data_IF_359903377610
#
_entry.id   IF_359903377610
#
_cell.length_a   1.000
_cell.length_b   1.000
_cell.length_c   1.000
_cell.angle_alpha   90.00
_cell.angle_beta   90.00
_cell.angle_gamma   90.00
#
_symmetry.space_group_name_H-M   'P 1'
#
loop_
_entity.id
_entity.type
_entity.pdbx_description
1 polymer ?
#
# COMPACT_ATOMS: atom_id res chain seq x y z
N UNK A 1 -19.84 13.53 60.01
CA UNK A 1 -19.61 13.46 58.24
C UNK A 1 -18.68 13.03 58.23
N UNK A 2 -18.80 11.40 57.66
CA UNK A 2 -17.46 10.71 57.17
C UNK A 2 -17.68 11.18 55.68
N UNK A 3 -16.10 11.48 55.02
CA UNK A 3 -15.93 11.92 53.69
C UNK A 3 -15.81 10.27 52.99
N UNK A 4 -16.66 10.76 51.75
CA UNK A 4 -16.80 9.27 51.06
C UNK A 4 -15.16 9.00 50.92
N UNK A 5 -14.74 7.98 50.85
CA UNK A 5 -13.05 7.75 50.06
C UNK A 5 -13.50 7.51 48.79
N UNK A 6 -12.57 8.23 47.38
CA UNK A 6 -12.81 8.25 46.48
C UNK A 6 -13.01 7.18 45.41
N UNK A 7 -13.63 6.76 45.13
CA UNK A 7 -13.37 5.71 44.31
C UNK A 7 -12.18 6.07 42.81
N UNK A 8 -11.31 5.60 43.12
CA UNK A 8 -10.07 5.26 42.12
C UNK A 8 -10.52 4.56 40.46
N UNK A 9 -11.01 5.78 39.78
CA UNK A 9 -11.74 5.22 38.27
C UNK A 9 -10.35 4.77 37.71
N UNK A 10 -10.30 3.11 36.93
CA UNK A 10 -8.95 3.06 36.66
C UNK A 10 -9.16 3.36 34.97
N UNK A 11 -8.95 4.51 34.56
CA UNK A 11 -8.95 4.77 32.71
C UNK A 11 -7.91 3.56 32.64
N UNK A 12 -8.86 2.67 31.79
CA UNK A 12 -8.24 1.84 30.64
C UNK A 12 -7.70 2.93 29.74
N UNK A 13 -6.27 3.52 29.78
CA UNK A 13 -6.05 4.61 28.62
C UNK A 13 -5.64 3.25 27.25
N UNK A 14 -6.65 3.51 26.40
CA UNK A 14 -6.68 2.51 25.03
C UNK A 14 -5.41 3.00 24.28
N UNK A 15 -3.71 2.24 24.59
CA UNK A 15 -2.97 2.79 24.03
C UNK A 15 -3.32 2.49 22.46
N UNK A 16 -3.76 3.75 22.10
CA UNK A 16 -3.59 3.54 20.61
C UNK A 16 -1.95 4.08 20.38
N UNK A 17 -0.92 3.26 19.87
CA UNK A 17 0.71 3.55 19.48
C UNK A 17 0.62 4.73 18.79
N UNK A 18 0.63 5.95 19.42
CA UNK A 18 1.15 7.31 18.98
C UNK A 18 2.22 7.00 18.03
N UNK A 19 1.85 7.85 16.52
CA UNK A 19 2.92 7.72 15.73
C UNK A 19 3.99 8.41 16.35
N UNK A 20 5.13 8.04 15.82
CA UNK A 20 7.00 8.19 16.57
C UNK A 20 8.04 8.28 16.09
N UNK A 21 7.37 7.53 14.93
CA UNK A 21 8.98 7.25 13.87
C UNK A 21 8.15 7.34 12.42
N UNK A 22 9.36 8.00 11.35
CA UNK A 22 8.60 8.09 9.79
C UNK A 22 9.17 6.60 8.94
N UNK A 23 8.41 6.80 8.24
CA UNK A 23 8.92 5.20 7.29
C UNK A 23 9.72 5.96 5.79
N UNK A 24 10.52 4.72 5.48
CA UNK A 24 11.13 4.64 4.30
C UNK A 24 10.20 4.04 3.50
N UNK A 25 9.87 4.30 2.33
CA UNK A 25 8.84 3.18 1.05
C UNK A 25 9.32 3.15 0.02
N UNK A 26 9.56 1.87 -0.77
CA UNK A 26 10.05 1.78 -2.09
C UNK A 26 9.30 0.42 -2.39
N UNK A 27 8.84 0.93 -4.31
CA UNK A 27 8.31 0.25 -4.52
C UNK A 27 9.48 -0.78 -5.41
N UNK A 28 9.63 -1.81 -5.10
CA UNK A 28 10.92 -2.75 -5.38
C UNK A 28 10.64 -3.14 -7.34
N UNK A 29 9.56 -3.91 -7.26
CA UNK A 29 8.86 -4.10 -8.98
C UNK A 29 7.51 -4.24 -8.75
N UNK A 30 7.09 -4.36 -10.23
CA UNK A 30 5.80 -4.20 -10.75
C UNK A 30 5.44 -4.99 -12.12
N UNK A 31 3.93 -5.61 -12.01
CA UNK A 31 4.36 -6.39 -13.34
C UNK A 31 2.35 -6.53 -12.89
N UNK A 32 2.04 -7.39 -14.11
CA UNK A 32 1.09 -8.12 -14.79
C UNK A 32 0.33 -9.32 -13.72
N UNK A 33 1.82 -9.82 -13.58
CA UNK A 33 1.35 -11.11 -12.35
C UNK A 33 2.52 -11.06 -11.05
N UNK A 34 2.73 -11.81 -10.22
CA UNK A 34 3.94 -12.13 -9.54
C UNK A 34 4.60 -12.93 -10.45
N UNK A 35 5.01 -13.60 -11.65
CA UNK A 35 5.30 -13.95 -12.49
C UNK A 35 6.14 -13.37 -13.18
N UNK A 36 6.10 -11.90 -13.88
CA UNK A 36 6.24 -10.95 -14.43
C UNK A 36 6.68 -9.80 -13.98
N UNK A 37 7.12 -9.92 -12.44
CA UNK A 37 7.48 -8.60 -12.14
C UNK A 37 8.75 -7.84 -13.11
N UNK A 38 8.86 -7.07 -12.91
CA UNK A 38 9.91 -6.25 -13.76
C UNK A 38 10.63 -4.95 -12.40
N UNK A 39 11.23 -4.69 -12.48
CA UNK A 39 12.10 -3.83 -11.56
C UNK A 39 11.71 -2.06 -11.62
N UNK A 40 11.04 -1.63 -10.83
CA UNK A 40 10.87 -0.34 -10.83
C UNK A 40 8.94 -0.30 -10.81
N UNK A 41 8.38 0.87 -10.96
CA UNK A 41 7.16 1.46 -10.58
C UNK A 41 6.58 1.38 -11.57
N UNK A 42 7.02 1.39 -12.82
CA UNK A 42 6.37 1.57 -14.49
C UNK A 42 5.66 -0.25 -14.51
N UNK A 43 4.52 -0.26 -15.58
CA UNK A 43 3.94 -1.60 -15.57
C UNK A 43 3.44 -1.11 -17.22
N UNK A 44 4.49 -1.59 -18.59
CA UNK A 44 3.93 -1.87 -19.55
C UNK A 44 3.12 -2.61 -20.26
N UNK A 45 1.79 -2.00 -20.31
CA UNK A 45 0.79 -3.05 -21.02
C UNK A 45 0.65 -3.24 -22.51
N UNK A 46 0.05 -4.08 -23.15
CA UNK A 46 -0.48 -3.87 -24.63
C UNK A 46 -1.90 -3.88 -24.94
N UNK A 47 -1.78 -2.59 -25.79
CA UNK A 47 -3.08 -1.84 -26.10
C UNK A 47 -4.40 -2.90 -25.85
N UNK A 48 -4.72 -3.95 -26.45
CA UNK A 48 -5.72 -5.06 -25.77
C UNK A 48 -5.82 -5.60 -24.27
N UNK A 49 -4.90 -5.83 -23.68
CA UNK A 49 -4.80 -5.73 -22.51
C UNK A 49 -5.39 -4.55 -21.41
N UNK A 50 -4.93 -3.32 -21.81
CA UNK A 50 -5.44 -2.01 -21.07
C UNK A 50 -6.86 -2.20 -21.78
N UNK A 51 -7.56 -2.64 -22.76
CA UNK A 51 -9.07 -2.27 -23.19
C UNK A 51 -9.38 -2.89 -22.12
N UNK A 52 -9.18 -4.17 -21.60
CA UNK A 52 -10.10 -4.95 -20.96
C UNK A 52 -9.86 -4.81 -18.83
N UNK A 53 -10.37 -4.84 -18.00
CA UNK A 53 -9.92 -4.97 -16.87
C UNK A 53 -8.83 -5.86 -17.10
N UNK A 54 -7.43 -5.88 -15.98
CA UNK A 54 -6.79 -6.66 -15.71
C UNK A 54 -6.06 -6.61 -14.49
N UNK A 55 -5.31 -7.78 -14.27
CA UNK A 55 -4.43 -7.93 -12.77
C UNK A 55 -3.22 -6.99 -12.70
N UNK A 56 -2.89 -6.76 -11.60
CA UNK A 56 -1.18 -6.03 -11.77
C UNK A 56 -0.53 -6.50 -10.23
N UNK A 57 0.22 -6.73 -10.27
CA UNK A 57 1.19 -7.39 -8.83
C UNK A 57 2.13 -6.09 -8.55
N UNK A 58 2.40 -5.83 -7.64
CA UNK A 58 2.97 -4.54 -6.86
C UNK A 58 4.13 -5.15 -5.89
N UNK A 59 5.37 -5.20 -5.60
CA UNK A 59 6.33 -5.36 -4.65
C UNK A 59 6.86 -3.74 -4.13
N UNK A 60 6.27 -4.06 -2.65
CA UNK A 60 6.53 -2.90 -1.89
C UNK A 60 7.25 -3.31 -0.65
N UNK A 61 8.34 -2.56 -0.49
CA UNK A 61 9.49 -2.92 0.66
C UNK A 61 9.12 -1.61 1.63
N UNK A 62 9.04 -1.73 2.98
CA UNK A 62 9.10 -0.36 3.91
C UNK A 62 9.73 -0.91 5.11
N UNK A 63 10.60 0.16 5.19
CA UNK A 63 11.71 0.53 6.45
C UNK A 63 11.44 1.26 6.83
N UNK A 64 12.10 1.71 8.58
CA UNK A 64 12.11 2.39 9.26
C UNK A 64 13.53 3.39 8.82
N UNK A 65 13.39 5.06 9.27
CA UNK A 65 14.22 5.73 9.26
C UNK A 65 15.88 5.32 9.06
N UNK A 66 15.96 4.35 10.18
CA UNK A 66 16.96 3.61 10.57
C UNK A 66 17.86 2.14 9.53
N UNK A 67 16.96 1.49 8.67
CA UNK A 67 16.56 0.80 8.15
C UNK A 67 16.02 -0.46 7.85
N UNK A 68 15.76 -0.41 9.22
CA UNK A 68 14.88 -1.59 9.51
C UNK A 68 13.52 -2.18 9.29
N UNK A 69 13.13 -3.22 8.92
CA UNK A 69 12.13 -3.64 7.85
C UNK A 69 10.82 -3.05 9.02
N UNK A 70 9.72 -2.92 8.74
CA UNK A 70 8.27 -2.72 9.33
C UNK A 70 7.64 -3.53 8.86
N UNK A 71 7.24 -4.36 9.80
CA UNK A 71 6.20 -5.85 10.16
C UNK A 71 5.11 -5.21 10.66
N UNK A 72 3.73 -6.05 9.58
CA UNK A 72 2.29 -5.77 9.72
C UNK A 72 1.73 -4.03 9.40
N UNK A 73 2.63 -3.59 8.58
CA UNK A 73 2.35 -2.44 7.82
C UNK A 73 1.35 -2.77 7.04
N UNK A 74 -0.16 -2.32 6.77
CA UNK A 74 -1.54 -2.29 6.31
C UNK A 74 -0.81 -1.39 4.74
N UNK A 75 -0.42 -2.08 4.06
CA UNK A 75 -0.23 -1.44 2.20
C UNK A 75 -1.38 -1.23 1.70
N UNK A 76 -1.97 0.03 1.02
CA UNK A 76 -3.08 -0.10 0.24
C UNK A 76 -2.43 0.52 -1.04
N UNK A 77 -2.74 0.18 -2.06
CA UNK A 77 -2.73 0.29 -3.14
C UNK A 77 -3.75 0.64 -3.93
N UNK A 78 -4.30 1.82 -4.51
CA UNK A 78 -5.22 2.04 -5.61
C UNK A 78 -5.60 3.25 -6.59
N UNK A 79 -6.19 2.83 -7.80
CA UNK A 79 -6.23 3.77 -8.92
C UNK A 79 -6.63 3.41 -9.87
N UNK A 80 -7.29 3.48 -11.21
CA UNK A 80 -7.34 3.06 -12.78
C UNK A 80 -8.77 2.01 -12.17
N UNK A 81 -9.69 2.62 -11.03
CA UNK A 81 -10.62 1.12 -10.53
C UNK A 81 -9.80 0.06 -9.90
N UNK A 82 -8.71 -0.20 -9.99
CA UNK A 82 -8.15 -1.09 -8.74
C UNK A 82 -7.97 -0.86 -7.91
N UNK A 83 -7.98 -1.72 -7.09
CA UNK A 83 -7.49 -1.54 -5.34
C UNK A 83 -7.00 -3.01 -4.68
N UNK A 84 -5.82 -2.80 -4.35
CA UNK A 84 -5.06 -4.31 -3.27
C UNK A 84 -4.55 -3.79 -2.44
N UNK A 85 -4.71 -4.60 -1.16
CA UNK A 85 -4.21 -4.19 -0.28
C UNK A 85 -3.46 -5.34 0.51
N UNK A 86 -2.61 -5.97 1.46
CA UNK A 86 -1.69 -6.88 2.32
C UNK A 86 -1.10 -5.93 3.10
N UNK A 87 -0.94 -6.73 4.23
CA UNK A 87 0.30 -6.72 5.08
C UNK A 87 1.93 -6.93 4.81
N UNK A 88 2.30 -5.91 5.40
CA UNK A 88 4.23 -6.39 5.31
C UNK A 88 4.52 -7.57 6.36
N UNK A 89 5.34 -8.56 5.68
CA UNK A 89 6.03 -9.83 6.33
C UNK A 89 7.19 -9.27 7.60
N UNK A 90 7.94 -10.52 7.86
CA UNK A 90 8.91 -9.89 8.81
C UNK A 90 10.51 -9.37 8.27
N UNK A 91 10.61 -9.47 6.51
CA UNK A 91 11.24 -8.52 6.39
C UNK A 91 10.93 -7.11 5.31
N UNK A 92 9.60 -6.59 5.91
CA UNK A 92 9.14 -5.32 5.49
C UNK A 92 8.86 -5.78 4.05
N UNK A 93 8.59 -6.27 3.60
CA UNK A 93 7.82 -6.66 1.97
C UNK A 93 6.59 -7.11 2.24
N UNK A 94 5.67 -6.67 1.09
CA UNK A 94 4.58 -7.18 0.59
C UNK A 94 3.96 -7.48 -0.84
N UNK A 95 3.24 -8.42 -1.09
CA UNK A 95 3.11 -8.43 -2.67
C UNK A 95 1.47 -8.21 -2.61
N UNK A 96 1.37 -7.44 -3.34
CA UNK A 96 -0.12 -6.17 -3.53
C UNK A 96 -0.62 -6.92 -5.09
N UNK A 97 -1.42 -8.07 -5.15
CA UNK A 97 -2.11 -7.95 -6.46
C UNK A 97 -3.94 -7.52 -6.36
N UNK A 98 -3.83 -7.50 -7.46
CA UNK A 98 -5.26 -6.87 -7.65
C UNK A 98 -6.17 -8.32 -7.84
N UNK A 99 -7.17 -8.12 -7.08
CA UNK A 99 -8.23 -9.23 -7.01
C UNK A 99 -9.22 -9.29 -8.32
N UNK A 100 -10.22 -9.98 -8.71
CA UNK A 100 -11.11 -10.39 -9.33
C UNK A 100 -11.91 -9.30 -8.82
N UNK A 101 -12.62 -9.01 -9.52
CA UNK A 101 -13.49 -7.32 -9.26
C UNK A 101 -12.62 -6.19 -8.79
N UNK A 102 -12.18 -6.32 -8.12
CA UNK A 102 -11.20 -4.66 -7.84
C UNK A 102 -10.03 -4.48 -8.89
N UNK A 103 -10.01 -5.31 -10.49
CA UNK A 103 -9.10 -5.06 -11.46
C UNK A 103 -8.49 -3.93 -12.00
N UNK A 104 -7.77 -3.42 -12.78
CA UNK A 104 -7.37 -1.86 -13.21
C UNK A 104 -7.91 -1.93 -14.56
N UNK A 105 -8.46 -0.74 -14.86
CA UNK A 105 -8.87 -0.49 -16.23
C UNK A 105 -7.95 0.64 -16.74
N UNK A 106 -7.70 1.05 -18.26
CA UNK A 106 -7.64 2.35 -18.60
C UNK A 106 -8.80 2.49 -19.25
N UNK A 107 -9.13 3.75 -19.54
CA UNK A 107 -10.29 4.30 -20.16
C UNK A 107 -10.00 4.25 -21.98
N UNK A 108 -10.82 4.41 -22.56
CA UNK A 108 -10.54 4.07 -24.08
C UNK A 108 -9.63 5.54 -24.95
N UNK A 109 -9.67 6.28 -24.18
CA UNK A 109 -8.39 7.29 -24.98
C UNK A 109 -6.95 7.57 -23.84
N UNK A 110 -7.03 6.55 -22.98
CA UNK A 110 -6.19 6.54 -21.83
C UNK A 110 -4.77 6.24 -22.30
N UNK A 111 -3.64 6.63 -22.01
CA UNK A 111 -2.34 5.97 -22.86
C UNK A 111 -1.56 5.42 -21.68
N UNK A 112 -1.85 6.24 -20.63
CA UNK A 112 -1.11 6.28 -19.28
C UNK A 112 -2.30 6.62 -18.24
N UNK A 113 -1.75 5.61 -17.03
CA UNK A 113 -2.52 5.93 -15.95
C UNK A 113 -1.63 5.77 -14.57
N UNK A 114 -2.32 6.43 -13.07
CA UNK A 114 -1.10 6.35 -11.71
C UNK A 114 -1.99 5.70 -11.39
N UNK A 115 -1.42 5.28 -10.14
CA UNK A 115 -1.80 4.56 -8.79
C UNK A 115 -1.24 4.90 -7.59
N UNK A 116 -1.84 4.98 -6.01
CA UNK A 116 -1.52 6.24 -5.43
C UNK A 116 -1.58 4.70 -3.96
N UNK A 117 -0.38 5.06 -3.39
CA UNK A 117 0.44 4.24 -2.58
C UNK A 117 -0.42 4.82 -0.71
N UNK A 118 -0.54 3.78 -0.18
CA UNK A 118 -0.63 4.50 1.62
C UNK A 118 -0.64 3.55 2.05
N UNK A 119 0.10 3.75 3.23
CA UNK A 119 0.40 2.54 4.09
C UNK A 119 0.14 3.28 5.66
N UNK A 120 -0.24 2.38 6.27
CA UNK A 120 -0.43 2.45 7.70
C UNK A 120 0.30 1.54 8.88
N UNK A 121 1.28 2.20 9.93
CA UNK A 121 1.77 1.02 10.42
C UNK A 121 1.35 1.56 11.85
N UNK A 122 1.59 0.40 13.09
CA UNK A 122 1.08 0.57 14.35
C UNK A 122 2.23 1.47 14.87
N UNK A 123 2.59 3.19 15.13
CA UNK A 123 4.00 3.42 16.09
C UNK A 123 4.51 4.59 15.03
N UNK A 124 4.01 4.35 13.58
CA UNK A 124 4.24 5.10 12.12
C UNK A 124 3.54 6.35 12.22
N UNK A 125 3.95 7.39 11.76
CA UNK A 125 3.18 8.25 10.84
C UNK A 125 2.76 7.93 8.91
N UNK A 126 1.38 7.94 9.18
CA UNK A 126 0.75 7.49 7.56
C UNK A 126 1.90 7.77 6.52
N UNK A 127 2.17 7.27 5.71
CA UNK A 127 2.70 7.23 4.20
C UNK A 127 1.78 7.56 3.55
N UNK A 128 1.68 8.38 2.46
CA UNK A 128 1.03 8.83 1.32
C UNK A 128 1.80 8.83 0.40
N UNK A 129 1.80 7.70 -0.73
CA UNK A 129 2.99 8.26 -1.84
C UNK A 129 1.79 8.57 -3.03
N UNK A 130 1.10 9.67 -3.78
CA UNK A 130 0.69 9.97 -4.93
C UNK A 130 1.31 9.35 -6.37
N UNK A 131 0.94 8.50 -7.36
CA UNK A 131 1.37 8.38 -8.47
C UNK A 131 2.70 7.52 -8.23
N UNK A 132 2.12 6.46 -7.55
CA UNK A 132 4.03 5.67 -6.91
C UNK A 132 3.90 4.23 -8.12
N UNK A 133 2.90 4.46 -8.80
CA UNK A 133 2.91 3.48 -9.55
C UNK A 133 1.96 4.00 -10.72
N UNK A 134 3.16 3.43 -12.24
CA UNK A 134 2.53 4.19 -13.46
C UNK A 134 1.98 2.84 -14.06
N UNK A 135 1.20 3.23 -14.96
CA UNK A 135 1.06 1.70 -16.00
C UNK A 135 0.45 2.71 -17.77
N UNK A 136 1.34 2.28 -18.28
CA UNK A 136 1.61 2.46 -19.97
C UNK A 136 0.80 1.69 -20.95
N UNK A 137 -0.29 2.18 -21.59
CA UNK A 137 -0.21 1.36 -23.28
C UNK A 137 0.52 1.87 -24.26
N UNK A 138 1.08 0.39 -24.65
CA UNK A 138 1.38 0.45 -25.85
C UNK A 138 0.84 0.37 -27.05
N UNK A 139 1.24 0.98 -28.10
CA UNK A 139 0.59 1.39 -29.04
C UNK A 139 -0.10 -0.06 -29.93
#
# INVERSE_FOLDING_TARGET
MLVVGMVALATLISIMPTPTKDMSVFVESAGLSASTLENGNSIIVDASTAENPFTITVVVKTTDSDGNPVRNANVILRGLGGAASNTTDANGFTYLTTPQGAEVRLDPNQNEGTMDLNIVADGFYDYEKKDAVMIIKTR
#
